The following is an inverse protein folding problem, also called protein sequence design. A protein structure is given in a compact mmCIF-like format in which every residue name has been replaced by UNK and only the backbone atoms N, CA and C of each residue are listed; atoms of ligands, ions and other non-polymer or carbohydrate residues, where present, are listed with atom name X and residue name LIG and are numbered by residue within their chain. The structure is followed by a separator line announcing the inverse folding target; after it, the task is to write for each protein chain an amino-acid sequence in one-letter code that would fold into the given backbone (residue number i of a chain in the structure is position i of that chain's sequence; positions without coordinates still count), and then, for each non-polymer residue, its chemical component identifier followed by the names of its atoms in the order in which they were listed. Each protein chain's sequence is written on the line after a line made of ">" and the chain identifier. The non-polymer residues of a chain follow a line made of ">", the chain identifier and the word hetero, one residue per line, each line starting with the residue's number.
data_IF_145363010833
#
_entry.id   IF_145363010833
#
_cell.length_a   1.000
_cell.length_b   1.000
_cell.length_c   1.000
_cell.angle_alpha   90.00
_cell.angle_beta   90.00
_cell.angle_gamma   90.00
#
_symmetry.space_group_name_H-M   'P 1'
#
loop_
_entity.id
_entity.type
_entity.pdbx_description
1 polymer ?
#
# COMPACT_ATOMS: atom_id res chain seq x y z
N UNK A 1 17.12 19.64 -14.25
CA UNK A 1 16.71 20.44 -13.51
C UNK A 1 14.86 21.57 -14.28
N UNK A 2 15.43 22.12 -15.53
CA UNK A 2 13.76 22.38 -16.12
C UNK A 2 12.80 21.29 -16.28
N UNK A 3 13.06 20.08 -16.90
CA UNK A 3 12.14 18.75 -17.09
C UNK A 3 11.52 18.42 -15.81
N UNK A 4 12.23 18.66 -14.61
CA UNK A 4 11.75 17.23 -13.54
C UNK A 4 10.66 18.86 -12.68
N UNK A 5 10.98 19.48 -12.88
CA UNK A 5 9.63 20.35 -11.76
C UNK A 5 8.87 20.30 -12.84
N UNK A 6 8.71 20.40 -14.19
CA UNK A 6 7.09 20.44 -15.25
C UNK A 6 6.33 19.31 -14.73
N UNK A 7 7.59 18.08 -14.56
CA UNK A 7 6.93 16.52 -14.28
C UNK A 7 5.53 16.62 -13.23
N UNK A 8 6.09 16.92 -11.94
CA UNK A 8 5.46 17.02 -11.00
C UNK A 8 4.24 17.89 -10.91
N UNK A 9 4.50 19.30 -11.93
CA UNK A 9 2.96 19.93 -12.08
C UNK A 9 2.33 19.50 -13.29
N UNK A 10 2.56 17.76 -13.97
CA UNK A 10 1.70 17.99 -15.30
C UNK A 10 0.36 17.18 -13.81
N UNK A 11 -0.72 17.94 -14.75
CA UNK A 11 -2.36 17.41 -14.49
C UNK A 11 -2.26 15.55 -14.42
N UNK A 12 -1.70 14.88 -15.06
CA UNK A 12 -1.90 13.63 -15.33
C UNK A 12 -0.69 13.06 -14.14
N UNK A 13 0.60 13.40 -14.04
CA UNK A 13 1.39 12.50 -13.29
C UNK A 13 1.25 12.98 -11.88
N UNK A 14 0.59 14.46 -11.40
CA UNK A 14 0.93 14.47 -9.66
C UNK A 14 -0.13 13.78 -9.05
N UNK A 15 -1.71 13.74 -9.79
CA UNK A 15 -2.49 13.23 -8.98
C UNK A 15 -2.03 11.22 -8.58
N UNK A 16 -1.47 11.06 -9.36
CA UNK A 16 -1.02 9.31 -9.50
C UNK A 16 0.08 8.81 -8.72
N UNK A 17 1.26 10.15 -8.40
CA UNK A 17 1.82 10.19 -7.63
C UNK A 17 1.81 10.46 -6.24
N UNK A 18 0.71 11.08 -6.04
CA UNK A 18 -0.11 11.19 -4.32
C UNK A 18 -0.59 10.05 -4.18
N UNK A 19 -1.54 9.68 -4.97
CA UNK A 19 -2.51 8.01 -4.88
C UNK A 19 -0.85 6.89 -4.34
N UNK A 20 0.04 6.83 -5.24
CA UNK A 20 0.79 5.80 -4.79
C UNK A 20 1.93 6.34 -3.82
N UNK A 21 2.18 7.23 -3.37
CA UNK A 21 2.54 8.17 -2.09
C UNK A 21 1.75 7.77 -0.83
N UNK A 22 0.50 8.52 -1.20
CA UNK A 22 -0.56 8.00 -0.09
C UNK A 22 -0.62 6.38 0.51
N UNK A 23 -0.55 6.12 -0.80
CA UNK A 23 -0.93 4.06 -0.28
C UNK A 23 0.24 3.83 0.02
N UNK A 24 1.16 3.84 -0.08
CA UNK A 24 2.45 3.24 0.24
C UNK A 24 2.62 3.60 1.63
N UNK A 25 2.42 4.91 1.98
CA UNK A 25 1.92 5.53 3.34
C UNK A 25 1.39 4.72 4.34
N UNK A 26 0.27 4.33 3.58
CA UNK A 26 -1.04 4.18 4.52
C UNK A 26 -0.70 2.53 5.07
N UNK A 27 -0.30 1.82 3.88
CA UNK A 27 0.48 0.71 4.24
C UNK A 27 1.11 0.48 5.28
N UNK A 28 2.45 1.17 5.59
CA UNK A 28 3.49 0.99 6.67
C UNK A 28 3.12 1.69 7.32
N UNK A 29 2.07 2.79 8.00
CA UNK A 29 1.54 3.25 9.15
C UNK A 29 0.65 2.40 9.75
N UNK A 30 -0.54 1.46 9.05
CA UNK A 30 -1.07 0.95 9.74
C UNK A 30 -0.85 -0.64 10.28
N UNK A 31 0.57 -1.22 9.16
CA UNK A 31 1.64 -2.15 9.91
C UNK A 31 2.09 -1.69 11.49
N UNK A 32 2.84 -0.57 11.05
CA UNK A 32 3.76 -0.28 12.17
C UNK A 32 2.89 0.60 13.33
N UNK A 33 1.22 0.63 13.33
CA UNK A 33 0.49 0.70 14.09
C UNK A 33 -0.19 -0.31 14.94
N UNK A 34 0.01 -1.24 14.16
CA UNK A 34 -0.50 -2.86 14.52
C UNK A 34 0.58 -2.84 15.43
N UNK A 35 2.07 -3.29 14.88
CA UNK A 35 2.81 -4.09 15.75
C UNK A 35 3.60 -3.04 17.07
N UNK A 36 2.96 -1.76 16.90
CA UNK A 36 2.60 -0.76 18.07
C UNK A 36 2.07 -1.20 19.67
N UNK A 37 0.86 -1.60 19.02
CA UNK A 37 -0.18 -2.55 19.54
C UNK A 37 0.31 -3.02 20.35
N UNK A 38 0.70 -4.35 19.21
CA UNK A 38 0.99 -5.95 20.05
C UNK A 38 2.66 -5.65 21.20
N UNK A 39 3.33 -4.41 21.02
CA UNK A 39 4.31 -4.43 21.55
C UNK A 39 4.25 -4.08 22.69
N UNK A 40 3.52 -2.48 22.64
CA UNK A 40 3.31 -2.05 23.87
C UNK A 40 2.40 -2.08 24.56
N UNK A 41 1.29 -2.35 24.20
CA UNK A 41 -0.48 -2.60 24.69
C UNK A 41 -0.81 -3.85 24.62
N UNK A 42 0.64 -5.04 25.00
CA UNK A 42 0.29 -6.00 25.01
C UNK A 42 -0.84 -7.07 24.23
N UNK A 43 -1.20 -6.61 23.59
CA UNK A 43 -2.32 -6.98 22.39
C UNK A 43 -2.06 -8.36 21.50
N UNK A 44 -1.18 -9.04 22.16
CA UNK A 44 -1.01 -10.72 21.63
C UNK A 44 -1.59 -11.69 21.06
N UNK A 45 -1.98 -12.00 19.68
CA UNK A 45 -2.18 -13.42 19.28
C UNK A 45 -2.40 -14.45 19.79
N UNK A 46 -3.64 -15.14 20.54
CA UNK A 46 -3.81 -16.17 21.03
C UNK A 46 -2.60 -16.32 22.57
N UNK A 47 -2.54 -15.51 23.05
CA UNK A 47 -1.55 -15.24 23.98
C UNK A 47 0.18 -15.53 23.83
N UNK A 48 0.36 -15.05 22.70
CA UNK A 48 1.91 -15.81 22.50
C UNK A 48 2.53 -14.44 22.90
N UNK A 49 4.11 -14.59 23.05
CA UNK A 49 4.92 -13.72 22.86
C UNK A 49 4.54 -12.11 22.27
N UNK A 50 4.93 -10.97 22.46
CA UNK A 50 4.83 -10.06 21.89
C UNK A 50 5.85 -10.12 20.19
N UNK A 51 7.09 -10.86 20.60
CA UNK A 51 7.95 -10.72 19.69
C UNK A 51 7.54 -11.58 18.46
N UNK A 52 6.64 -12.87 18.87
CA UNK A 52 6.20 -14.07 17.96
C UNK A 52 5.11 -13.36 16.90
N UNK A 53 4.34 -12.64 18.03
CA UNK A 53 2.92 -11.57 17.54
C UNK A 53 3.55 -10.72 16.49
N UNK A 54 4.37 -10.25 16.22
CA UNK A 54 4.98 -8.79 15.97
C UNK A 54 5.66 -9.99 14.25
N UNK A 55 6.35 -11.29 14.59
CA UNK A 55 7.04 -11.87 13.09
C UNK A 55 5.55 -12.27 12.82
N UNK A 56 4.69 -13.07 13.16
CA UNK A 56 3.58 -13.73 13.03
C UNK A 56 2.29 -12.63 11.89
N UNK A 57 2.91 -11.32 12.24
CA UNK A 57 1.77 -9.90 11.69
C UNK A 57 2.49 -9.76 10.43
N UNK A 58 3.75 -9.91 10.64
CA UNK A 58 4.24 -9.59 9.40
C UNK A 58 4.32 -10.01 8.41
N UNK A 59 4.53 -11.52 8.84
CA UNK A 59 4.42 -12.68 7.30
C UNK A 59 2.48 -12.64 7.02
N UNK A 60 1.96 -12.38 7.93
CA UNK A 60 0.21 -12.23 7.59
C UNK A 60 0.20 -10.96 6.45
N UNK A 61 0.71 -9.73 6.55
CA UNK A 61 1.13 -8.49 5.94
C UNK A 61 1.55 -8.97 4.48
N UNK A 62 2.85 -9.76 4.60
CA UNK A 62 3.21 -9.88 3.25
C UNK A 62 2.94 -11.19 2.46
N UNK A 63 2.14 -12.25 3.31
CA UNK A 63 1.77 -13.70 2.43
C UNK A 63 0.93 -13.19 1.56
N UNK A 64 -0.10 -12.21 1.30
CA UNK A 64 -1.31 -12.15 0.13
C UNK A 64 0.03 -11.28 -1.25
N UNK A 65 0.97 -10.66 -1.07
CA UNK A 65 1.43 -10.86 -1.74
C UNK A 65 2.23 -12.11 -3.03
N UNK A 66 2.69 -12.76 -2.17
CA UNK A 66 3.16 -13.89 -2.17
C UNK A 66 1.97 -14.93 -2.74
N UNK A 67 0.90 -15.48 -2.30
CA UNK A 67 -0.12 -15.74 -2.94
C UNK A 67 -0.72 -14.89 -4.27
N UNK A 68 -1.04 -13.57 -4.01
CA UNK A 68 -2.17 -13.24 -5.16
C UNK A 68 -1.10 -12.06 -6.21
N UNK A 69 0.29 -12.53 -6.14
CA UNK A 69 0.82 -11.34 -7.09
C UNK A 69 0.81 -12.05 -8.80
N UNK A 70 0.94 -13.25 -8.88
CA UNK A 70 0.60 -13.52 -10.07
C UNK A 70 -1.08 -13.17 -11.09
N UNK A 71 -2.38 -13.49 -9.85
CA UNK A 71 -3.72 -12.95 -10.21
C UNK A 71 -3.61 -11.70 -10.08
N UNK A 72 -3.05 -11.02 -9.22
CA UNK A 72 -3.16 -9.37 -9.44
C UNK A 72 -3.01 -8.79 -10.74
N UNK A 73 -1.64 -9.55 -11.40
CA UNK A 73 -0.63 -8.97 -12.17
C UNK A 73 -2.31 -9.29 -13.47
N UNK A 74 -2.41 -10.34 -13.65
CA UNK A 74 -3.32 -10.82 -14.86
C UNK A 74 -4.38 -9.85 -14.94
N UNK A 75 -5.50 -9.15 -13.11
CA UNK A 75 -6.14 -8.57 -13.07
C UNK A 75 -5.76 -7.46 -13.89
N UNK A 76 -4.86 -6.76 -13.26
CA UNK A 76 -4.28 -5.06 -13.91
C UNK A 76 -4.34 -5.13 -15.35
N UNK A 77 -3.92 -6.60 -16.00
CA UNK A 77 -3.36 -6.40 -17.30
C UNK A 77 -5.03 -6.42 -18.23
N UNK A 78 -6.00 -7.29 -17.68
CA UNK A 78 -7.02 -7.48 -18.25
C UNK A 78 -8.14 -6.05 -18.46
N UNK A 79 -8.51 -5.57 -17.19
CA UNK A 79 -9.00 -4.65 -16.53
C UNK A 79 -8.67 -3.12 -16.85
N UNK A 80 -9.48 -2.39 -16.90
CA UNK A 80 -9.24 -0.59 -16.95
C UNK A 80 -8.56 -0.41 -15.73
N UNK A 81 -7.33 0.45 -15.71
CA UNK A 81 -6.42 0.76 -14.73
C UNK A 81 -6.71 1.81 -13.88
N UNK A 82 -7.70 2.45 -14.51
CA UNK A 82 -8.34 3.51 -13.78
C UNK A 82 -9.20 3.32 -12.72
N UNK A 83 -10.22 2.18 -13.26
CA UNK A 83 -11.56 1.44 -12.53
C UNK A 83 -10.80 0.96 -11.54
N UNK A 84 -9.99 -0.20 -11.74
CA UNK A 84 -9.11 -0.85 -10.65
C UNK A 84 -8.62 0.03 -9.39
N UNK A 85 -8.02 1.54 -10.06
CA UNK A 85 -7.14 2.62 -9.02
C UNK A 85 -8.55 2.92 -7.99
N UNK A 86 -9.56 3.07 -8.61
CA UNK A 86 -10.57 4.13 -7.56
C UNK A 86 -11.04 2.70 -6.71
N UNK A 87 -11.52 1.24 -7.18
CA UNK A 87 -12.13 0.24 -6.64
C UNK A 87 -10.97 -0.08 -5.40
N UNK A 88 -9.69 -0.06 -5.66
CA UNK A 88 -8.70 -0.67 -4.60
C UNK A 88 -8.66 0.90 -3.86
N UNK A 89 -8.78 1.66 -3.93
CA UNK A 89 -8.50 3.35 -3.32
C UNK A 89 -10.28 3.51 -1.65
N UNK A 90 -11.28 2.28 -2.75
CA UNK A 90 -12.54 2.68 -2.11
C UNK A 90 -12.60 1.55 -0.97
N UNK A 91 -11.95 0.28 -1.27
CA UNK A 91 -11.27 -0.35 -0.36
C UNK A 91 -10.55 -0.23 0.59
N UNK A 92 -9.14 0.77 -0.08
CA UNK A 92 -8.43 0.81 1.47
C UNK A 92 -9.14 2.01 2.01
N UNK A 93 -9.96 2.73 2.27
CA UNK A 93 -10.85 3.70 3.08
C UNK A 93 -11.64 2.32 4.27
N UNK A 94 -12.23 1.43 3.95
CA UNK A 94 -13.05 0.52 4.34
C UNK A 94 -11.92 -0.08 5.58
N UNK A 95 -10.90 -0.93 4.70
CA UNK A 95 -9.66 -1.08 5.59
C UNK A 95 -9.30 -0.29 6.44
N UNK A 96 -8.62 0.84 6.20
CA UNK A 96 -8.64 1.79 7.34
C UNK A 96 -9.62 1.87 8.41
N UNK A 97 -11.09 2.48 7.85
CA UNK A 97 -12.04 2.33 9.22
C UNK A 97 -11.71 1.28 9.98
N UNK A 98 -12.14 -0.20 8.97
CA UNK A 98 -12.13 -1.51 9.94
C UNK A 98 -10.96 -1.81 10.72
N UNK A 99 -9.64 -1.00 10.74
CA UNK A 99 -8.59 -1.13 11.92
C UNK A 99 -8.71 0.12 12.63
N UNK A 100 -9.43 1.02 12.46
CA UNK A 100 -9.67 2.30 14.00
C UNK A 100 -10.46 1.91 14.34
N UNK A 101 -11.43 0.58 13.97
CA UNK A 101 -12.30 0.30 14.93
C UNK A 101 -11.64 -0.72 15.52
N UNK A 102 -11.01 -1.83 14.94
CA UNK A 102 -9.85 -2.62 15.86
C UNK A 102 -8.92 -2.15 16.88
N UNK A 103 -8.35 -1.00 16.70
CA UNK A 103 -7.48 0.28 17.76
C UNK A 103 -8.51 0.46 18.60
N UNK A 104 -9.86 1.20 18.63
CA UNK A 104 -10.48 1.91 19.96
C UNK A 104 -11.18 0.50 20.53
N UNK A 105 -11.59 -0.52 19.87
CA UNK A 105 -12.06 -2.09 20.62
C UNK A 105 -10.91 -2.30 21.42
N UNK A 106 -9.29 -2.27 21.30
CA UNK A 106 -8.41 -3.13 21.03
C UNK A 106 -8.64 -4.43 21.06
N UNK A 107 -8.91 -4.77 19.89
CA UNK A 107 -9.43 -6.35 19.23
C UNK A 107 -8.39 -6.50 18.07
N UNK A 108 -7.56 -7.52 18.86
CA UNK A 108 -6.28 -8.19 18.14
C UNK A 108 -6.54 -9.11 16.81
N UNK A 109 -8.12 -9.76 16.74
CA UNK A 109 -8.65 -10.03 15.79
C UNK A 109 -9.16 -9.04 14.84
N UNK A 110 -9.45 -8.23 14.66
CA UNK A 110 -9.38 -6.90 14.03
C UNK A 110 -8.46 -6.42 13.37
N UNK A 111 -7.65 -5.86 14.16
CA UNK A 111 -6.47 -5.34 13.82
C UNK A 111 -5.90 -6.79 12.55
N UNK A 112 -5.26 -8.19 13.05
CA UNK A 112 -4.80 -8.83 12.09
C UNK A 112 -5.32 -9.13 10.57
N UNK A 113 -7.30 -9.24 10.89
CA UNK A 113 -7.96 -8.95 9.86
C UNK A 113 -7.35 -8.23 9.20
N UNK A 114 -7.57 -6.95 9.70
CA UNK A 114 -6.90 -5.55 8.55
C UNK A 114 -5.60 -5.31 8.40
N UNK A 115 -4.79 -5.99 8.41
CA UNK A 115 -3.90 -6.22 8.46
C UNK A 115 -3.63 -7.33 7.01
N UNK A 116 -3.88 -8.28 7.17
CA UNK A 116 -3.93 -9.20 5.98
C UNK A 116 -5.02 -8.48 4.87
N UNK A 117 -6.19 -7.91 5.64
CA UNK A 117 -6.67 -7.00 4.08
C UNK A 117 -5.86 -6.37 3.31
N UNK A 118 -5.33 -5.13 4.02
CA UNK A 118 -4.20 -4.04 3.66
C UNK A 118 -3.40 -4.91 2.80
N UNK A 119 -2.36 -6.02 3.05
CA UNK A 119 -1.70 -6.73 2.11
C UNK A 119 -2.25 -7.32 0.63
N UNK A 120 -3.53 -7.90 1.29
CA UNK A 120 -4.32 -8.39 -0.15
C UNK A 120 -4.70 -7.25 -1.07
N UNK A 121 -4.97 -5.96 -0.29
CA UNK A 121 -5.06 -4.59 -1.19
C UNK A 121 -4.07 -4.46 -2.13
N UNK A 122 -2.67 -3.95 -1.52
CA UNK A 122 -1.51 -3.72 -1.86
C UNK A 122 -0.97 -4.49 -2.65
N UNK A 123 -1.24 -5.86 -2.48
CA UNK A 123 -1.04 -6.77 -3.70
C UNK A 123 -1.24 -6.42 -5.26
N UNK A 124 -2.83 -6.27 -4.68
CA UNK A 124 -3.68 -5.83 -6.05
C UNK A 124 -3.07 -4.39 -6.92
N UNK A 125 -2.61 -3.23 -6.08
CA UNK A 125 -2.32 -2.08 -6.34
C UNK A 125 -0.86 -2.28 -7.25
N UNK A 126 0.31 -2.80 -6.60
CA UNK A 126 1.46 -2.98 -7.10
C UNK A 126 1.98 -3.30 -8.42
N UNK A 127 0.94 -4.57 -9.23
CA UNK A 127 1.16 -4.55 -10.53
C UNK A 127 0.62 -3.50 -11.71
N UNK A 128 -0.23 -2.30 -10.80
CA UNK A 128 -1.55 -1.35 -11.50
C UNK A 128 -0.32 -0.40 -11.38
N UNK A 129 0.47 -0.02 -10.59
CA UNK A 129 1.25 1.43 -10.18
C UNK A 129 2.14 1.71 -11.48
N UNK A 130 2.79 0.30 -11.82
CA UNK A 130 3.86 0.35 -12.81
C UNK A 130 3.58 0.32 -14.06
N UNK A 131 2.08 -0.51 -14.77
CA UNK A 131 1.54 -0.67 -15.51
C UNK A 131 0.35 0.84 -16.50
N UNK A 132 0.72 1.84 -14.99
CA UNK A 132 -0.16 2.84 -15.74
C UNK A 132 0.40 4.12 -15.88
N UNK A 133 1.77 3.83 -15.83
CA UNK A 133 2.77 5.15 -16.02
C UNK A 133 2.75 5.00 -17.83
N UNK A 134 3.45 4.12 -18.26
CA UNK A 134 3.44 3.70 -19.80
C UNK A 134 2.25 4.15 -20.60
N UNK A 135 1.13 4.30 -19.89
CA UNK A 135 -0.10 4.63 -20.93
C UNK A 135 -0.19 6.39 -20.95
N UNK A 136 0.29 7.06 -19.86
CA UNK A 136 0.60 8.32 -19.97
C UNK A 136 1.62 8.95 -20.41
N UNK A 137 2.97 8.48 -20.13
CA UNK A 137 3.82 8.51 -21.05
C UNK A 137 4.60 8.06 -21.79
N UNK A 138 4.70 8.51 -22.54
CA UNK A 138 5.41 7.90 -24.22
C UNK A 138 6.13 7.93 -24.58
N UNK A 139 7.11 8.98 -23.73
CA UNK A 139 8.05 8.82 -24.04
C UNK A 139 9.64 8.73 -22.96
N UNK A 140 10.15 7.60 -23.35
CA UNK A 140 11.17 6.56 -22.24
C UNK A 140 11.89 7.84 -21.59
N UNK A 141 12.81 8.55 -21.92
CA UNK A 141 13.51 9.23 -21.06
C UNK A 141 12.68 10.01 -19.58
N UNK A 142 11.30 10.47 -20.38
CA UNK A 142 10.15 10.68 -19.24
C UNK A 142 9.96 10.16 -18.03
N UNK A 143 9.47 8.65 -18.70
CA UNK A 143 8.74 7.49 -17.98
C UNK A 143 9.96 6.71 -17.23
N UNK A 144 11.30 7.08 -17.64
CA UNK A 144 12.29 6.60 -16.64
C UNK A 144 12.56 7.58 -15.29
N UNK A 145 12.29 9.13 -15.67
CA UNK A 145 12.18 9.80 -14.82
C UNK A 145 11.51 10.28 -13.64
N UNK A 146 9.67 9.42 -14.19
CA UNK A 146 8.65 9.20 -13.68
C UNK A 146 8.60 7.92 -12.62
N UNK A 147 8.74 6.86 -13.10
CA UNK A 147 9.39 5.60 -12.44
C UNK A 147 10.35 6.49 -10.64
N UNK A 148 11.15 7.24 -11.32
CA UNK A 148 12.15 7.49 -10.14
C UNK A 148 11.99 8.51 -9.12
N UNK A 149 10.79 9.13 -9.46
CA UNK A 149 9.99 10.14 -8.97
C UNK A 149 9.09 9.16 -7.65
N UNK A 150 8.49 7.89 -8.25
CA UNK A 150 7.49 7.40 -7.58
C UNK A 150 8.11 6.31 -6.57
N UNK A 151 9.57 5.90 -7.44
CA UNK A 151 10.08 4.91 -5.95
C UNK A 151 10.49 5.56 -4.96
N UNK A 152 11.28 7.13 -5.12
CA UNK A 152 11.80 8.69 -4.42
C UNK A 152 10.44 8.08 -3.41
N UNK A 153 9.39 8.63 -3.72
CA UNK A 153 7.82 8.65 -2.83
C UNK A 153 7.82 7.23 -2.21
N UNK A 154 7.44 6.50 -2.66
CA UNK A 154 7.35 5.45 -2.21
C UNK A 154 8.36 5.15 -0.83
N UNK A 155 9.80 5.32 -0.83
CA UNK A 155 10.51 5.17 0.18
C UNK A 155 10.74 5.96 1.05
N UNK A 156 10.49 7.80 0.81
CA UNK A 156 10.08 8.68 1.66
C UNK A 156 8.67 8.49 2.61
N UNK A 157 7.18 7.60 2.12
CA UNK A 157 6.38 7.37 2.40
C UNK A 157 6.40 6.17 3.70
N UNK A 158 7.60 5.28 3.17
CA UNK A 158 7.71 4.06 3.83
C UNK A 158 8.40 4.39 5.31
N UNK A 159 9.29 5.62 5.02
CA UNK A 159 10.35 6.17 6.10
C UNK A 159 9.33 7.06 7.12
N UNK A 160 8.19 7.65 6.52
CA UNK A 160 7.22 8.63 7.47
C UNK A 160 6.74 7.60 8.66
N UNK A 161 5.48 6.30 7.27
CA UNK A 161 4.49 5.64 7.91
C UNK A 161 5.43 4.75 9.07
#
# INVERSE_FOLDING_TARGET
>A
MQVENSLLNTRKFLPLFSVQFLNAMSDHMLKNAILVMITYQGLTIGGLSPELSVNISTLLFILPFFLFSSYAGKIADMYSKVKLIRYIKICEIFIILLAATGIVSRSIEILIFSLVAMGTHSTFFGPIKFSILPQYIKERKILLLANGYIELGTFVAVLIG
#
